data_IF_042129644308
#
_entry.id   IF_042129644308
#
_cell.length_a   1.000
_cell.length_b   1.000
_cell.length_c   1.000
_cell.angle_alpha   90.00
_cell.angle_beta   90.00
_cell.angle_gamma   90.00
#
_symmetry.space_group_name_H-M   'P 1'
#
loop_
_entity.id
_entity.type
_entity.pdbx_description
1 polymer ?
#
# COMPACT_ATOMS: atom_id res chain seq x y z
N UNK A 1 27.38 -46.73 -0.92
CA UNK A 1 25.84 -45.98 -1.22
C UNK A 1 25.11 -45.07 -0.35
N UNK A 2 25.41 -43.99 -0.87
CA UNK A 2 24.69 -43.06 0.45
C UNK A 2 23.48 -42.65 -0.09
N UNK A 3 22.60 -42.93 1.31
CA UNK A 3 21.20 -42.24 1.59
C UNK A 3 20.60 -40.93 1.59
N UNK A 4 20.23 -40.23 -0.28
CA UNK A 4 19.93 -38.96 0.40
C UNK A 4 18.54 -39.08 1.45
N UNK A 5 18.77 -38.11 2.01
CA UNK A 5 17.21 -37.65 2.51
C UNK A 5 15.91 -36.99 1.85
N UNK A 6 15.13 -37.52 1.25
CA UNK A 6 14.05 -36.80 0.83
C UNK A 6 13.97 -35.54 2.21
N UNK A 7 14.18 -34.40 1.66
CA UNK A 7 13.77 -32.96 2.19
C UNK A 7 12.17 -33.39 1.95
N UNK A 8 11.61 -33.79 2.73
CA UNK A 8 10.21 -32.83 2.47
C UNK A 8 10.39 -31.78 3.79
N UNK A 9 10.45 -30.75 3.06
CA UNK A 9 9.85 -29.28 3.29
C UNK A 9 8.76 -29.24 3.57
N UNK A 10 8.33 -29.35 4.70
CA UNK A 10 6.92 -28.92 5.72
C UNK A 10 6.29 -27.87 5.63
N UNK A 11 5.42 -28.22 4.15
CA UNK A 11 4.05 -27.06 4.43
C UNK A 11 3.85 -26.60 5.59
N UNK A 12 4.47 -25.58 6.52
CA UNK A 12 4.10 -24.97 7.27
C UNK A 12 4.22 -23.73 7.86
N UNK A 13 4.86 -23.24 6.77
CA UNK A 13 5.22 -21.80 7.00
C UNK A 13 3.96 -21.09 6.78
N UNK A 14 2.79 -20.24 7.22
CA UNK A 14 1.79 -19.52 6.56
C UNK A 14 3.06 -18.41 5.94
N UNK A 15 2.29 -18.30 4.26
CA UNK A 15 2.71 -17.60 3.81
C UNK A 15 2.58 -15.78 4.32
N UNK A 16 3.33 -15.31 4.18
CA UNK A 16 3.41 -13.81 4.12
C UNK A 16 1.90 -13.28 3.81
N UNK A 17 1.65 -14.11 2.22
CA UNK A 17 0.58 -13.57 2.10
C UNK A 17 -0.34 -13.96 2.08
N UNK A 18 -0.82 -14.91 2.68
CA UNK A 18 -1.87 -15.74 3.22
C UNK A 18 -2.37 -14.99 4.87
N UNK A 19 -1.19 -14.60 5.58
CA UNK A 19 -1.52 -13.23 6.94
C UNK A 19 -1.88 -12.14 5.91
N UNK A 20 -1.49 -11.52 4.97
CA UNK A 20 -2.02 -10.14 4.32
C UNK A 20 -3.04 -10.56 3.85
N UNK A 21 -3.94 -11.76 3.14
CA UNK A 21 -5.15 -11.79 3.17
C UNK A 21 -6.32 -12.68 3.99
N UNK A 22 -5.49 -12.81 5.04
CA UNK A 22 -6.34 -13.11 6.64
C UNK A 22 -7.00 -11.91 7.55
N UNK A 23 -5.57 -10.98 7.36
CA UNK A 23 -5.57 -9.73 8.59
C UNK A 23 -6.35 -8.63 7.58
N UNK A 24 -7.81 -8.62 8.02
CA UNK A 24 -8.48 -7.00 8.10
C UNK A 24 -7.86 -6.45 8.65
N UNK A 25 -8.29 -5.03 7.99
CA UNK A 25 -7.40 -3.69 8.84
C UNK A 25 -9.01 -3.31 9.83
N UNK A 26 -8.16 -3.22 11.12
CA UNK A 26 -9.21 -2.65 11.54
C UNK A 26 -10.33 -1.51 11.37
N UNK A 27 -11.68 -1.63 11.49
CA UNK A 27 -12.24 0.06 10.86
C UNK A 27 -11.85 1.38 11.61
N UNK A 28 -10.96 1.14 13.14
CA UNK A 28 -10.25 2.17 13.65
C UNK A 28 -8.91 2.23 13.42
N UNK A 29 -8.34 1.70 11.80
CA UNK A 29 -7.12 2.15 11.67
C UNK A 29 -7.17 3.39 11.30
N UNK A 30 -5.97 4.44 12.03
CA UNK A 30 -5.76 5.68 11.09
C UNK A 30 -4.89 5.76 9.98
N UNK A 31 -4.25 6.99 9.73
CA UNK A 31 -3.72 7.38 8.19
C UNK A 31 -2.15 6.58 8.00
N UNK A 32 -1.83 6.38 9.28
CA UNK A 32 -0.55 5.53 9.02
C UNK A 32 -0.65 4.24 8.53
N UNK A 33 -1.43 3.88 9.54
CA UNK A 33 -1.96 2.15 9.33
C UNK A 33 -2.57 1.75 7.95
N UNK A 34 -2.93 2.35 7.69
CA UNK A 34 -3.78 2.44 6.17
C UNK A 34 -3.16 2.34 5.35
N UNK A 35 -1.92 3.50 5.27
CA UNK A 35 -0.79 3.34 4.19
C UNK A 35 0.21 2.20 3.94
N UNK A 36 0.38 1.70 5.31
CA UNK A 36 1.33 0.81 5.74
C UNK A 36 0.73 -0.54 4.94
N UNK A 37 -0.35 -0.58 5.42
CA UNK A 37 -1.49 -1.43 4.77
C UNK A 37 -1.44 -1.49 3.42
N UNK A 38 -1.95 -0.30 2.88
CA UNK A 38 -1.79 -0.07 1.02
C UNK A 38 -0.50 -0.11 1.25
N UNK A 39 0.87 0.05 1.66
CA UNK A 39 2.10 -0.77 0.75
C UNK A 39 2.44 -1.81 1.04
N UNK A 40 2.20 -2.25 1.81
CA UNK A 40 1.99 -3.97 2.39
C UNK A 40 1.34 -4.88 1.45
N UNK A 41 0.11 -4.47 1.02
CA UNK A 41 -0.61 -5.04 -0.11
C UNK A 41 -0.13 -4.80 -1.64
N UNK A 42 0.52 -4.03 -1.91
CA UNK A 42 1.18 -3.67 -3.52
C UNK A 42 2.55 -4.26 -3.64
N UNK A 43 3.28 -4.03 -2.20
CA UNK A 43 4.70 -4.94 -2.17
C UNK A 43 4.09 -6.46 -2.85
N UNK A 44 3.18 -7.39 -2.04
CA UNK A 44 3.15 -8.25 -2.76
C UNK A 44 2.29 -8.66 -3.90
N UNK A 45 1.71 -7.34 -4.31
CA UNK A 45 0.57 -7.28 -5.71
C UNK A 45 1.58 -7.37 -6.51
N UNK A 46 2.42 -6.92 -6.29
CA UNK A 46 3.95 -6.75 -7.80
C UNK A 46 4.73 -8.21 -7.98
N UNK A 47 4.69 -9.20 -6.67
CA UNK A 47 5.39 -9.92 -6.72
C UNK A 47 4.26 -11.56 -7.05
N UNK A 48 3.12 -11.44 -7.26
CA UNK A 48 1.70 -11.72 -7.62
C UNK A 48 1.62 -12.36 -8.71
N UNK A 49 1.92 -14.04 -8.97
CA UNK A 49 1.53 -14.46 -10.55
C UNK A 49 -0.09 -15.12 -10.22
N UNK A 50 -0.57 -15.79 -9.32
CA UNK A 50 -1.94 -16.01 -9.28
C UNK A 50 -2.88 -15.26 -9.19
N UNK A 51 -3.66 -14.98 -9.94
CA UNK A 51 -5.01 -14.57 -10.64
C UNK A 51 -5.52 -14.12 -9.19
N UNK A 52 -6.07 -15.65 -8.47
CA UNK A 52 -7.32 -15.37 -7.87
C UNK A 52 -6.59 -14.34 -6.32
N UNK A 53 -5.19 -14.37 -5.91
CA UNK A 53 -4.57 -13.92 -4.86
C UNK A 53 -4.64 -12.25 -5.33
N UNK A 54 -3.81 -11.84 -6.61
CA UNK A 54 -3.63 -10.44 -7.19
C UNK A 54 -5.43 -10.29 -7.12
N UNK A 55 -6.47 -10.77 -7.59
CA UNK A 55 -7.48 -9.90 -7.57
C UNK A 55 -8.23 -9.83 -5.94
N UNK A 56 -7.82 -10.45 -5.12
CA UNK A 56 -7.75 -10.24 -3.68
C UNK A 56 -7.17 -8.97 -3.27
N UNK A 57 -6.15 -9.58 -3.25
CA UNK A 57 -5.37 -7.88 -3.26
C UNK A 57 -5.67 -6.56 -3.46
N UNK A 58 -6.20 -6.12 -4.45
CA UNK A 58 -6.56 -5.38 -5.42
C UNK A 58 -7.98 -5.04 -4.82
N UNK A 59 -9.27 -5.72 -3.88
CA UNK A 59 -9.81 -5.65 -3.45
C UNK A 59 -9.79 -5.26 -2.36
N UNK A 60 -8.68 -5.60 -1.41
CA UNK A 60 -8.30 -5.10 -0.07
C UNK A 60 -7.75 -4.06 -0.21
N UNK A 61 -6.74 -3.49 -1.40
CA UNK A 61 -5.72 -2.04 -1.57
C UNK A 61 -7.02 -1.28 -2.10
N UNK A 62 -8.44 -1.66 -2.68
CA UNK A 62 -9.63 -0.62 -2.96
C UNK A 62 -10.14 -0.37 -1.60
N UNK A 63 -10.31 -1.08 -0.89
CA UNK A 63 -11.08 -0.83 0.73
C UNK A 63 -10.13 0.09 1.52
N UNK A 64 -8.97 -0.18 1.63
CA UNK A 64 -7.57 0.38 2.30
C UNK A 64 -7.63 2.11 1.86
N UNK A 65 -7.42 2.21 0.25
CA UNK A 65 -7.46 3.92 -0.08
C UNK A 65 -8.48 4.31 -0.32
N UNK A 66 -9.63 3.41 -0.35
CA UNK A 66 -11.26 4.88 0.17
C UNK A 66 -11.57 5.18 1.37
N UNK A 67 -10.59 3.78 1.87
CA UNK A 67 -10.45 4.68 3.99
C UNK A 67 -9.22 6.03 4.27
N UNK A 68 -8.24 5.42 3.06
CA UNK A 68 -7.01 6.40 2.91
C UNK A 68 -7.52 7.68 2.49
N UNK A 69 -8.18 7.55 1.88
CA UNK A 69 -8.64 9.01 1.19
C UNK A 69 -10.16 9.91 2.00
N UNK A 70 -10.92 9.21 2.82
CA UNK A 70 -11.65 9.67 4.07
C UNK A 70 -10.70 10.30 5.23
N UNK A 71 -9.73 9.41 5.38
CA UNK A 71 -9.02 9.89 6.58
C UNK A 71 -7.99 11.03 6.23
N UNK A 72 -7.89 11.63 4.67
CA UNK A 72 -6.91 12.51 4.66
C UNK A 72 -7.72 14.09 4.33
N UNK A 73 -9.02 13.43 4.60
CA UNK A 73 -10.45 14.59 4.90
C UNK A 73 -10.76 15.25 6.12
N UNK A 74 -10.32 14.25 7.01
CA UNK A 74 -10.68 14.19 7.81
C UNK A 74 -9.75 14.96 9.14
N UNK A 75 -10.19 15.51 10.00
CA UNK A 75 -9.44 15.40 11.29
C UNK A 75 -8.49 14.94 12.12
N UNK A 76 -7.04 15.46 12.15
CA UNK A 76 -6.40 14.38 12.38
C UNK A 76 -5.81 14.31 13.94
N UNK A 77 -5.48 13.15 14.28
CA UNK A 77 -5.93 12.67 15.94
C UNK A 77 -4.42 12.92 16.35
N UNK A 78 -4.49 13.82 17.81
CA UNK A 78 -3.80 14.44 18.69
C UNK A 78 -2.27 13.97 18.25
N UNK A 79 -2.39 12.77 18.59
CA UNK A 79 -1.10 11.30 18.46
C UNK A 79 -0.49 11.46 17.19
N UNK A 80 -1.02 11.40 16.41
CA UNK A 80 -0.37 11.23 14.88
C UNK A 80 -0.20 13.29 14.62
N UNK A 81 -0.49 14.25 15.12
CA UNK A 81 -0.54 15.58 14.80
C UNK A 81 1.24 15.73 15.75
N UNK A 82 1.26 15.05 17.33
CA UNK A 82 2.30 15.09 17.56
C UNK A 82 3.79 14.56 17.20
N UNK A 83 3.46 13.31 16.61
CA UNK A 83 4.69 12.45 15.63
C UNK A 83 4.81 13.45 14.56
N UNK A 84 3.72 13.99 13.78
CA UNK A 84 4.15 14.67 12.75
C UNK A 84 5.22 16.51 12.69
N UNK A 85 4.83 16.87 14.14
CA UNK A 85 5.39 17.85 14.58
C UNK A 85 6.28 17.64 15.87
N UNK A 86 7.07 16.61 15.87
CA UNK A 86 7.97 16.37 16.23
C UNK A 86 9.13 15.80 15.88
N UNK A 87 9.25 15.81 14.16
CA UNK A 87 9.97 15.19 13.37
C UNK A 87 11.17 16.27 12.99
N UNK A 88 12.34 15.92 12.01
CA UNK A 88 13.53 17.31 11.69
C UNK A 88 12.60 17.53 10.56
N UNK A 89 13.08 18.90 9.77
CA UNK A 89 12.94 19.52 8.80
C UNK A 89 13.28 18.75 7.77
N UNK A 90 12.66 18.26 6.65
CA UNK A 90 13.26 16.71 5.98
C UNK A 90 12.70 18.07 4.32
N UNK A 91 13.24 17.52 3.43
CA UNK A 91 12.32 17.87 2.15
C UNK A 91 11.89 16.94 1.68
N UNK A 92 10.29 17.43 1.55
CA UNK A 92 9.54 16.55 1.07
C UNK A 92 10.01 15.55 0.12
N UNK A 93 9.56 14.37 0.00
CA UNK A 93 9.60 13.20 -1.06
C UNK A 93 8.60 13.24 -2.40
N UNK A 94 7.82 13.93 -2.07
CA UNK A 94 6.79 14.22 -2.90
C UNK A 94 7.18 15.83 -4.14
N UNK A 95 7.49 15.62 -5.35
CA UNK A 95 7.36 16.89 -5.93
C UNK A 95 6.88 17.65 -6.03
N UNK A 96 6.44 19.04 -6.50
CA UNK A 96 6.13 19.91 -6.39
C UNK A 96 4.62 20.00 -6.74
N UNK A 97 4.65 19.48 -7.99
CA UNK A 97 3.37 19.46 -8.73
C UNK A 97 2.76 18.52 -7.91
N UNK A 98 2.51 17.66 -7.17
CA UNK A 98 1.96 16.54 -6.27
C UNK A 98 1.39 17.45 -4.92
N UNK A 99 1.05 18.32 -4.50
CA UNK A 99 0.77 18.93 -3.71
C UNK A 99 -0.53 18.42 -2.90
N UNK A 100 -1.65 17.76 -3.66
CA UNK A 100 -2.96 17.53 -3.21
C UNK A 100 -3.16 15.76 -2.93
N UNK A 101 -3.26 15.49 -1.85
CA UNK A 101 -3.11 13.76 -1.10
C UNK A 101 -4.03 13.68 -1.88
N UNK A 102 -5.61 13.96 -1.45
CA UNK A 102 -6.84 13.09 -2.39
C UNK A 102 -6.37 12.58 -3.68
N UNK A 103 -5.86 13.53 -4.71
CA UNK A 103 -5.73 13.28 -5.68
C UNK A 103 -4.99 12.32 -6.24
N UNK A 104 -3.72 11.99 -5.59
CA UNK A 104 -2.90 10.92 -5.93
C UNK A 104 -3.48 9.33 -5.20
N UNK A 105 -4.30 9.68 -4.21
CA UNK A 105 -5.29 8.42 -3.72
C UNK A 105 -6.31 8.34 -5.21
N UNK A 106 -6.60 9.42 -5.32
CA UNK A 106 -7.91 9.13 -6.31
C UNK A 106 -7.00 8.07 -7.69
N UNK A 107 -5.91 8.74 -7.89
CA UNK A 107 -4.88 7.72 -8.93
C UNK A 107 -4.60 6.17 -8.47
N UNK A 108 -4.33 6.25 -7.67
CA UNK A 108 -3.89 5.35 -7.04
C UNK A 108 -5.22 4.40 -7.39
N UNK A 109 -6.47 4.34 -6.49
CA UNK A 109 -8.09 3.88 -6.79
C UNK A 109 -8.15 3.81 -8.31
N UNK A 110 -7.98 4.89 -8.93
CA UNK A 110 -8.32 4.20 -10.85
C UNK A 110 -7.36 3.50 -10.97
N UNK A 111 -6.24 3.14 -10.51
CA UNK A 111 -4.87 2.52 -11.53
C UNK A 111 -5.42 0.70 -10.86
N UNK A 112 -5.26 0.89 -9.54
CA UNK A 112 -6.07 -0.39 -8.75
C UNK A 112 -7.06 -1.03 -9.63
N UNK A 113 -8.46 -0.37 -10.10
CA UNK A 113 -9.43 -0.98 -10.81
C UNK A 113 -9.06 -1.00 -12.31
N UNK A 114 -7.73 -0.20 -12.77
CA UNK A 114 -8.14 -0.89 -14.07
C UNK A 114 -7.12 -1.90 -14.12
N UNK A 115 -5.79 -2.09 -13.40
CA UNK A 115 -5.57 -3.71 -13.45
C UNK A 115 -6.45 -4.47 -12.57
N UNK A 116 -7.24 -4.31 -12.11
CA UNK A 116 -8.13 -5.53 -11.28
C UNK A 116 -9.13 -5.60 -12.33
N UNK A 117 -9.39 -4.90 -13.85
CA UNK A 117 -10.75 -5.18 -14.99
C UNK A 117 -10.08 -6.26 -15.82
N UNK A 118 -9.07 -6.89 -15.79
CA UNK A 118 -8.44 -7.65 -16.93
C UNK A 118 -8.48 -7.56 -18.28
N UNK A 119 -9.10 -6.33 -18.44
CA UNK A 119 -8.62 -6.00 -19.87
C UNK A 119 -7.29 -5.25 -20.56
N UNK A 120 -6.25 -5.03 -20.07
CA UNK A 120 -5.02 -4.95 -20.26
C UNK A 120 -3.72 -5.70 -21.20
N UNK A 121 -3.44 -5.22 -21.65
CA UNK A 121 -2.92 -6.48 -22.66
C UNK A 121 -1.83 -6.67 -21.15
N UNK A 122 -1.01 -8.19 -21.13
CA UNK A 122 -0.16 -8.71 -19.68
C UNK A 122 1.02 -7.42 -19.18
N UNK A 123 1.63 -7.01 -20.35
CA UNK A 123 2.98 -6.06 -20.27
C UNK A 123 2.45 -5.10 -19.52
N UNK A 124 1.02 -4.17 -20.59
CA UNK A 124 0.72 -3.16 -19.76
C UNK A 124 0.25 -3.37 -17.99
N UNK A 125 -0.61 -4.51 -17.87
CA UNK A 125 -0.96 -4.42 -16.39
C UNK A 125 0.23 -5.02 -15.63
N UNK A 126 1.10 -5.62 -16.07
CA UNK A 126 2.24 -5.31 -15.32
C UNK A 126 3.00 -4.27 -15.01
N UNK A 127 3.64 -3.10 -15.72
CA UNK A 127 4.14 -1.99 -15.79
C UNK A 127 2.85 -0.89 -14.76
N UNK A 128 1.45 -1.09 -15.03
CA UNK A 128 0.83 -0.17 -14.19
C UNK A 128 0.73 -0.33 -12.68
N UNK A 129 0.94 -2.25 -12.32
CA UNK A 129 0.91 -2.75 -11.13
C UNK A 129 2.70 -2.19 -10.52
N UNK A 130 3.57 -1.96 -11.45
CA UNK A 130 4.80 -0.95 -11.10
C UNK A 130 4.04 0.05 -10.45
N UNK A 131 3.46 0.54 -11.19
CA UNK A 131 3.48 2.58 -10.99
C UNK A 131 2.52 2.39 -10.01
N UNK A 132 1.14 1.61 -9.72
CA UNK A 132 1.24 1.52 -8.76
C UNK A 132 1.22 1.85 -7.47
N UNK A 133 2.59 0.26 -7.13
CA UNK A 133 3.25 0.16 -5.88
C UNK A 133 4.22 1.80 -5.62
N UNK A 134 4.73 2.16 -6.87
CA UNK A 134 5.53 3.37 -6.83
C UNK A 134 5.01 4.69 -6.37
N UNK A 135 4.15 4.77 -6.80
CA UNK A 135 2.81 5.55 -6.29
C UNK A 135 2.24 5.50 -4.82
N UNK A 136 2.15 4.32 -4.40
CA UNK A 136 1.29 4.23 -3.18
C UNK A 136 2.35 4.24 -2.03
N UNK A 137 3.92 3.88 -2.48
CA UNK A 137 5.14 3.85 -1.73
C UNK A 137 5.11 5.05 -1.00
N UNK A 138 4.93 6.41 -2.38
CA UNK A 138 5.63 7.94 -1.87
C UNK A 138 4.21 8.39 -1.10
N UNK A 139 3.28 8.09 -1.22
CA UNK A 139 1.92 8.68 -0.42
C UNK A 139 2.41 8.20 0.65
N UNK A 140 2.93 7.05 1.09
CA UNK A 140 3.03 6.34 2.48
C UNK A 140 4.06 6.77 3.39
N UNK A 141 5.19 7.16 2.56
CA UNK A 141 6.22 8.35 2.63
C UNK A 141 5.84 9.39 3.43
N UNK A 142 5.10 10.26 2.33
CA UNK A 142 4.37 11.23 2.34
C UNK A 142 3.15 11.71 3.53
N UNK A 143 2.20 10.84 3.73
CA UNK A 143 1.42 11.19 5.00
C UNK A 143 2.45 11.23 6.26
N UNK A 144 3.38 10.36 5.92
CA UNK A 144 4.33 10.66 7.56
C UNK A 144 5.18 12.29 7.61
N UNK A 145 5.21 12.74 6.84
CA UNK A 145 6.19 14.02 6.55
C UNK A 145 5.98 14.64 8.05
N UNK A 146 6.86 15.13 8.55
CA UNK A 146 6.47 16.17 9.16
C UNK A 146 6.17 17.33 8.94
N UNK A 147 5.10 18.21 9.46
CA UNK A 147 4.48 19.09 9.22
C UNK A 147 5.54 20.56 10.34
N UNK A 148 6.92 20.93 9.25
CA UNK A 148 7.17 21.99 10.01
C UNK A 148 6.77 23.70 9.49
N UNK A 149 6.13 23.70 10.42
CA UNK A 149 5.63 24.96 9.81
C UNK A 149 6.73 26.23 9.43
N UNK A 150 6.83 26.74 8.65
CA UNK A 150 8.12 27.75 8.03
C UNK A 150 8.12 28.81 9.29
N UNK A 151 8.72 29.50 9.97
CA UNK A 151 8.56 30.49 11.38
C UNK A 151 9.69 31.21 10.40
#
# INVERSE_FOLDING_TARGET
MATTPEFSYALSAESPVCHLINNSISESADLFQLADACTAYVSVLVETDDAVTFATLCKRLLAALKRLRECCDAELPPYLVEQLIAGEKITSCMPDCWQETTLQVDYAVALTLAVMGGTLPASVAKELTGLLHDMVWLLAEFVKEPYIAAH
#
